data_IF_151235512990
#
_entry.id   IF_151235512990
#
_cell.length_a   1.000
_cell.length_b   1.000
_cell.length_c   1.000
_cell.angle_alpha   90.00
_cell.angle_beta   90.00
_cell.angle_gamma   90.00
#
_symmetry.space_group_name_H-M   'P 1'
#
loop_
_entity.id
_entity.type
_entity.pdbx_description
1 polymer ?
#
# COMPACT_ATOMS: atom_id res chain seq x y z
N UNK A 1 -33.93 -34.15 22.15
CA UNK A 1 -32.69 -33.39 22.94
C UNK A 1 -32.23 -33.00 21.84
N UNK A 2 -32.97 -31.69 21.45
CA UNK A 2 -32.30 -30.41 19.95
C UNK A 2 -30.78 -30.03 20.29
N UNK A 3 -30.05 -30.29 19.58
CA UNK A 3 -28.86 -29.68 19.41
C UNK A 3 -28.96 -28.88 18.44
N UNK A 4 -29.53 -27.83 17.91
CA UNK A 4 -29.40 -27.10 16.63
C UNK A 4 -27.82 -26.91 17.06
N UNK A 5 -27.14 -27.25 16.58
CA UNK A 5 -25.22 -26.60 16.03
C UNK A 5 -25.66 -25.42 15.39
N UNK A 6 -25.92 -24.14 16.17
CA UNK A 6 -25.70 -22.92 15.70
C UNK A 6 -24.54 -22.64 14.55
N UNK A 7 -25.28 -22.52 13.45
CA UNK A 7 -23.54 -21.80 12.43
C UNK A 7 -23.38 -20.82 12.91
N UNK A 8 -22.30 -21.08 13.99
CA UNK A 8 -21.71 -19.48 14.47
C UNK A 8 -20.57 -19.14 12.63
N UNK A 9 -21.35 -18.08 13.24
CA UNK A 9 -20.43 -16.99 11.52
C UNK A 9 -19.01 -16.99 12.26
N UNK A 10 -18.23 -17.18 11.11
CA UNK A 10 -16.77 -17.24 11.14
C UNK A 10 -16.34 -16.16 11.76
N UNK A 11 -17.15 -15.30 11.19
CA UNK A 11 -16.27 -13.76 10.92
C UNK A 11 -16.74 -13.01 12.35
N UNK A 12 -15.88 -12.11 12.89
CA UNK A 12 -16.17 -11.59 14.27
C UNK A 12 -17.60 -10.25 13.67
N UNK A 13 -18.74 -10.57 14.52
CA UNK A 13 -18.99 -9.44 14.62
C UNK A 13 -18.70 -7.71 14.52
N UNK A 14 -19.55 -7.15 13.94
CA UNK A 14 -18.60 -5.20 13.82
C UNK A 14 -18.25 -4.77 15.16
N UNK A 15 -18.14 -4.31 15.72
CA UNK A 15 -17.79 -3.10 16.82
C UNK A 15 -18.84 -2.78 17.45
N UNK A 16 -19.25 -2.77 18.53
CA UNK A 16 -20.77 -2.42 19.22
C UNK A 16 -20.72 -0.43 18.83
N UNK A 17 -19.64 -0.18 18.92
CA UNK A 17 -19.57 0.97 18.32
C UNK A 17 -20.30 1.73 17.17
N UNK A 18 -20.65 1.21 15.86
CA UNK A 18 -21.17 0.95 14.76
C UNK A 18 -22.67 1.21 15.03
N UNK A 19 -23.35 0.72 16.03
CA UNK A 19 -24.69 0.76 16.36
C UNK A 19 -24.91 2.11 16.93
N UNK A 20 -24.27 3.38 17.59
CA UNK A 20 -23.75 4.34 18.29
C UNK A 20 -23.56 5.35 17.01
N UNK A 21 -23.33 4.78 15.34
CA UNK A 21 -23.36 6.34 14.49
C UNK A 21 -25.02 6.43 13.88
N UNK A 22 -25.60 6.96 15.13
CA UNK A 22 -26.82 7.29 14.82
C UNK A 22 -26.89 8.86 14.18
N UNK A 23 -28.13 9.39 12.95
CA UNK A 23 -27.85 10.17 12.96
C UNK A 23 -28.14 11.37 13.88
N UNK A 24 -28.93 11.05 14.82
CA UNK A 24 -28.96 11.73 16.21
C UNK A 24 -28.05 11.87 16.73
N UNK A 25 -27.07 11.33 17.36
CA UNK A 25 -25.74 10.83 17.97
C UNK A 25 -24.83 11.78 17.00
N UNK A 26 -25.04 11.78 15.92
CA UNK A 26 -24.04 12.45 15.20
C UNK A 26 -24.27 14.14 15.06
N UNK A 27 -26.04 14.48 14.98
CA UNK A 27 -26.30 16.44 15.68
C UNK A 27 -25.71 16.70 16.78
N UNK A 28 -26.13 15.81 17.42
CA UNK A 28 -25.39 16.09 19.44
C UNK A 28 -23.96 16.04 19.09
N UNK A 29 -23.53 15.30 18.69
CA UNK A 29 -21.63 15.44 18.47
C UNK A 29 -21.52 16.77 17.81
N UNK A 30 -22.26 17.34 16.37
CA UNK A 30 -21.88 18.44 16.24
C UNK A 30 -22.39 19.92 16.65
N UNK A 31 -23.37 19.98 17.75
CA UNK A 31 -23.44 20.90 19.04
C UNK A 31 -22.43 20.31 20.26
N UNK A 32 -22.47 19.35 20.28
CA UNK A 32 -21.10 19.16 21.57
C UNK A 32 -19.62 20.55 21.05
N UNK A 33 -19.53 20.07 19.90
CA UNK A 33 -18.66 20.50 19.37
C UNK A 33 -18.40 21.96 19.12
N UNK A 34 -20.16 22.80 19.01
CA UNK A 34 -20.09 24.21 18.64
C UNK A 34 -20.37 24.51 19.94
N UNK A 35 -20.60 24.00 21.06
CA UNK A 35 -20.59 24.70 22.61
C UNK A 35 -19.57 24.61 22.78
N UNK A 36 -18.50 23.67 22.81
CA UNK A 36 -17.20 23.36 23.16
C UNK A 36 -16.52 24.38 22.46
N UNK A 37 -15.82 25.56 22.70
CA UNK A 37 -14.89 25.85 22.46
C UNK A 37 -13.42 24.72 22.88
N UNK A 38 -13.18 23.82 23.65
CA UNK A 38 -11.85 23.07 24.19
C UNK A 38 -11.33 21.98 23.24
N UNK A 39 -10.29 21.69 22.65
CA UNK A 39 -10.08 20.33 21.76
C UNK A 39 -10.10 19.32 22.54
N UNK A 40 -10.05 19.50 24.21
CA UNK A 40 -9.22 18.34 25.19
C UNK A 40 -10.90 17.65 25.20
N UNK A 41 -10.51 16.10 24.55
CA UNK A 41 -11.42 14.76 24.59
C UNK A 41 -11.78 14.89 26.18
N UNK A 42 -10.60 14.45 26.85
CA UNK A 42 -11.26 14.52 28.35
C UNK A 42 -12.00 15.65 29.03
N UNK A 43 -11.69 16.76 28.61
CA UNK A 43 -12.77 17.90 29.41
C UNK A 43 -14.06 17.66 29.16
N UNK A 44 -14.51 17.14 27.85
CA UNK A 44 -15.49 16.95 26.90
C UNK A 44 -16.34 15.74 27.64
N UNK A 45 -15.56 14.70 28.07
CA UNK A 45 -16.01 13.66 28.61
C UNK A 45 -17.11 13.81 30.06
N UNK A 46 -16.33 14.92 30.77
CA UNK A 46 -17.18 15.18 32.26
C UNK A 46 -18.19 15.85 32.12
N UNK A 47 -17.94 16.96 31.14
CA UNK A 47 -18.74 18.10 30.70
C UNK A 47 -20.32 17.80 29.71
N UNK A 48 -20.17 17.13 29.02
CA UNK A 48 -21.14 16.40 27.95
C UNK A 48 -22.65 16.85 28.25
N UNK A 49 -23.21 16.28 29.87
CA UNK A 49 -24.41 16.40 30.27
C UNK A 49 -24.78 18.23 30.63
N UNK A 50 -23.73 18.92 30.88
CA UNK A 50 -24.46 20.17 31.24
C UNK A 50 -24.08 21.07 29.99
N UNK A 51 -23.06 20.31 29.15
CA UNK A 51 -23.02 21.32 28.04
C UNK A 51 -24.62 21.20 26.80
N UNK A 52 -24.88 19.65 26.95
CA UNK A 52 -25.83 19.43 26.43
C UNK A 52 -27.26 19.46 27.26
N UNK A 53 -27.56 19.87 28.16
CA UNK A 53 -28.61 19.91 29.44
C UNK A 53 -30.37 20.30 28.67
N UNK A 54 -29.90 20.95 27.80
CA UNK A 54 -30.76 21.59 26.80
C UNK A 54 -31.70 20.56 26.19
N UNK A 55 -31.15 19.52 25.49
CA UNK A 55 -31.78 18.34 24.68
C UNK A 55 -31.77 16.80 25.03
N UNK A 56 -33.06 16.70 25.37
CA UNK A 56 -33.34 15.57 25.30
C UNK A 56 -32.51 14.00 24.80
N UNK A 57 -33.01 13.24 25.72
CA UNK A 57 -32.08 11.80 25.30
C UNK A 57 -30.58 12.14 24.96
N UNK A 58 -29.88 12.44 25.54
CA UNK A 58 -28.17 12.73 25.76
C UNK A 58 -27.92 11.36 26.21
N UNK A 59 -27.24 10.40 25.75
CA UNK A 59 -26.72 9.04 25.40
C UNK A 59 -26.03 9.26 27.27
N UNK A 60 -25.49 8.21 27.88
CA UNK A 60 -24.30 8.15 28.98
C UNK A 60 -23.36 8.30 28.57
N UNK A 61 -23.07 6.84 27.20
CA UNK A 61 -21.55 7.22 26.77
C UNK A 61 -21.22 8.57 25.85
N UNK A 62 -19.70 8.09 26.08
CA UNK A 62 -19.14 9.20 25.29
C UNK A 62 -19.04 9.75 23.82
N UNK A 63 -20.10 10.81 23.11
CA UNK A 63 -20.33 10.98 22.28
C UNK A 63 -18.73 11.44 21.14
N UNK A 64 -17.80 11.84 22.05
CA UNK A 64 -15.97 11.76 21.44
C UNK A 64 -16.11 10.52 20.96
N UNK A 65 -16.29 9.42 20.82
CA UNK A 65 -16.29 8.03 20.65
C UNK A 65 -16.40 7.82 19.18
N UNK A 66 -18.12 8.70 18.84
CA UNK A 66 -17.80 8.79 17.20
C UNK A 66 -17.06 9.73 16.26
N UNK A 67 -16.16 10.26 16.77
CA UNK A 67 -14.82 11.03 16.28
C UNK A 67 -14.02 10.36 15.60
N UNK A 68 -13.27 10.45 14.48
CA UNK A 68 -12.41 9.85 13.44
C UNK A 68 -11.09 9.76 15.08
N UNK A 69 -10.74 8.53 14.98
CA UNK A 69 -9.29 8.14 15.70
C UNK A 69 -8.41 8.82 15.77
N UNK A 70 -7.56 9.24 16.56
CA UNK A 70 -6.49 10.06 16.33
C UNK A 70 -5.20 9.19 15.02
N UNK A 71 -4.67 9.31 14.22
CA UNK A 71 -4.43 8.86 13.20
C UNK A 71 -2.30 8.77 13.38
N UNK A 72 -2.21 10.01 14.47
CA UNK A 72 -0.89 10.27 14.52
C UNK A 72 0.43 9.59 15.21
N UNK A 73 -0.76 8.88 16.03
CA UNK A 73 0.07 8.08 16.63
C UNK A 73 0.55 6.43 16.14
N UNK A 74 0.26 6.62 14.74
CA UNK A 74 0.54 5.30 13.77
C UNK A 74 1.74 5.81 13.47
N UNK A 75 2.35 6.97 13.33
CA UNK A 75 3.48 7.57 12.73
C UNK A 75 4.40 7.75 14.09
N UNK A 76 4.39 8.42 15.16
CA UNK A 76 4.65 8.43 16.37
C UNK A 76 5.31 7.12 16.88
N UNK A 77 4.14 6.08 17.06
CA UNK A 77 4.82 4.77 16.72
C UNK A 77 5.60 3.79 16.22
N UNK A 78 5.77 4.79 14.61
CA UNK A 78 7.12 4.06 14.13
C UNK A 78 6.26 3.00 13.24
N UNK A 79 4.88 2.43 12.77
CA UNK A 79 4.36 1.17 12.67
C UNK A 79 3.28 0.85 13.15
N UNK A 80 2.61 0.05 13.03
CA UNK A 80 1.47 -0.69 13.56
C UNK A 80 0.87 -2.29 13.51
N UNK A 81 0.61 -3.29 13.96
CA UNK A 81 0.35 -4.29 14.05
C UNK A 81 -0.94 -4.78 12.90
N UNK A 82 -0.79 -6.23 12.02
CA UNK A 82 -2.30 -6.20 11.71
C UNK A 82 -1.66 -8.00 11.58
N UNK A 83 -2.41 -8.57 11.67
CA UNK A 83 -2.85 -10.10 12.03
C UNK A 83 -1.30 -10.77 12.49
N UNK A 84 -0.91 -10.12 13.59
CA UNK A 84 0.46 -10.67 14.07
C UNK A 84 1.70 -10.44 13.70
N UNK A 85 1.60 -9.36 12.22
CA UNK A 85 3.47 -8.65 11.98
C UNK A 85 3.13 -7.16 12.04
N UNK A 86 4.10 -7.01 12.40
CA UNK A 86 4.70 -5.19 12.69
C UNK A 86 4.70 -4.81 11.25
N UNK A 87 4.25 -3.82 10.89
CA UNK A 87 3.76 -3.01 9.63
C UNK A 87 4.72 -1.27 9.69
N UNK A 88 6.21 -1.48 9.70
CA UNK A 88 7.20 -0.15 10.13
C UNK A 88 6.60 0.75 9.31
N UNK A 89 6.93 2.22 9.88
CA UNK A 89 6.07 3.86 8.63
C UNK A 89 7.60 4.52 9.25
N UNK A 90 8.00 5.13 8.08
CA UNK A 90 7.54 4.62 6.87
C UNK A 90 8.07 2.81 6.50
N UNK A 91 7.46 2.49 5.34
CA UNK A 91 7.25 1.58 4.44
C UNK A 91 8.80 1.47 4.47
N UNK A 92 9.47 0.32 4.94
CA UNK A 92 10.67 -0.28 3.88
C UNK A 92 11.04 -1.56 4.20
N UNK A 93 11.37 -2.42 3.44
CA UNK A 93 11.66 -3.29 3.08
C UNK A 93 12.56 -3.73 3.80
N UNK A 94 13.26 -5.03 4.81
CA UNK A 94 13.92 -5.58 5.05
C UNK A 94 15.18 -5.91 4.62
N UNK A 95 16.38 -5.04 5.26
CA UNK A 95 17.70 -5.12 4.41
C UNK A 95 18.12 -6.73 4.07
N UNK A 96 18.90 -7.26 3.58
CA UNK A 96 19.62 -8.36 3.19
C UNK A 96 20.54 -8.40 4.77
N UNK A 97 20.75 -7.61 5.05
CA UNK A 97 21.50 -8.16 6.47
C UNK A 97 21.07 -8.21 7.58
N UNK A 98 19.68 -7.73 8.21
CA UNK A 98 18.41 -7.60 8.64
C UNK A 98 17.75 -9.30 8.77
N UNK A 99 18.02 -9.78 7.47
CA UNK A 99 17.28 -11.03 7.28
C UNK A 99 18.29 -11.87 7.41
N UNK A 100 20.09 -11.91 8.08
CA UNK A 100 20.87 -12.79 8.51
C UNK A 100 21.79 -12.96 7.00
N UNK A 101 21.69 -12.66 5.63
CA UNK A 101 21.97 -13.13 4.76
C UNK A 101 22.97 -12.33 3.72
N UNK A 102 23.88 -12.96 3.28
CA UNK A 102 25.52 -11.91 2.79
C UNK A 102 24.79 -11.28 1.74
N UNK A 103 25.40 -9.98 1.58
CA UNK A 103 25.60 -9.22 0.10
C UNK A 103 26.35 -9.78 -0.89
N UNK A 104 25.68 -10.26 -2.01
CA UNK A 104 26.60 -10.54 -3.13
C UNK A 104 27.06 -9.13 -4.18
N UNK A 105 26.40 -8.22 -3.93
CA UNK A 105 26.57 -6.67 -4.19
C UNK A 105 27.20 -5.56 -3.88
N UNK A 106 27.74 -4.71 -4.07
CA UNK A 106 28.34 -3.68 -3.65
C UNK A 106 27.48 -2.89 -2.47
N UNK A 107 27.55 -2.76 -1.27
CA UNK A 107 26.96 -2.00 -0.26
C UNK A 107 26.76 -0.32 -0.43
N UNK A 108 28.05 -0.20 -0.90
CA UNK A 108 27.58 1.31 -1.38
C UNK A 108 26.39 1.72 -1.92
N UNK A 109 25.57 2.65 -1.55
CA UNK A 109 24.20 3.39 -2.72
C UNK A 109 24.73 4.35 -3.16
N UNK A 110 25.92 4.62 -3.55
CA UNK A 110 26.40 5.53 -4.30
C UNK A 110 26.91 4.66 -6.02
N UNK A 111 26.76 3.29 -5.93
CA UNK A 111 27.00 2.35 -7.17
C UNK A 111 26.07 2.40 -7.67
N UNK A 112 25.67 2.42 -9.41
CA UNK A 112 24.64 1.70 -9.87
C UNK A 112 24.64 0.09 -9.57
N UNK A 113 23.77 -0.07 -8.88
CA UNK A 113 22.92 -1.24 -8.60
C UNK A 113 22.23 -1.85 -9.59
N UNK A 114 21.57 -1.49 -11.47
CA UNK A 114 21.25 -1.74 -12.15
C UNK A 114 22.03 -3.16 -12.72
N UNK A 115 23.36 -3.26 -13.07
CA UNK A 115 23.96 -4.19 -13.52
C UNK A 115 23.92 -5.38 -12.64
N UNK A 116 23.40 -5.15 -11.12
CA UNK A 116 23.79 -6.18 -10.02
C UNK A 116 22.70 -7.70 -10.77
N UNK A 117 21.61 -7.44 -10.98
CA UNK A 117 20.21 -8.77 -11.17
C UNK A 117 21.42 -9.56 -12.35
N UNK A 118 21.36 -8.82 -13.41
CA UNK A 118 22.43 -9.31 -14.41
C UNK A 118 23.02 -10.59 -13.76
N UNK A 119 24.28 -10.11 -13.04
CA UNK A 119 25.24 -10.70 -12.65
C UNK A 119 24.61 -11.85 -11.89
N UNK A 120 23.80 -11.77 -11.01
CA UNK A 120 23.63 -12.70 -9.65
C UNK A 120 23.02 -13.75 -10.56
N UNK A 121 21.99 -13.26 -11.81
CA UNK A 121 21.19 -13.99 -13.07
C UNK A 121 22.55 -15.25 -13.15
N UNK A 122 23.44 -14.71 -13.39
CA UNK A 122 24.51 -15.60 -14.28
C UNK A 122 25.46 -16.21 -13.39
N UNK A 123 25.38 -16.13 -12.34
CA UNK A 123 25.90 -17.00 -11.06
C UNK A 123 24.74 -17.80 -10.45
N UNK A 124 23.72 -17.44 -10.93
CA UNK A 124 22.17 -18.67 -10.63
C UNK A 124 22.59 -19.61 -11.57
N UNK A 125 22.58 -19.32 -12.47
CA UNK A 125 22.50 -20.32 -13.70
C UNK A 125 23.62 -21.19 -13.54
N UNK A 126 24.89 -20.99 -13.04
CA UNK A 126 25.89 -21.76 -13.22
C UNK A 126 25.98 -22.69 -11.81
N UNK A 127 25.29 -22.03 -10.88
CA UNK A 127 25.44 -22.65 -9.74
C UNK A 127 24.40 -23.75 -9.63
N UNK A 128 23.02 -23.37 -10.30
CA UNK A 128 22.10 -24.45 -10.67
C UNK A 128 22.59 -25.89 -11.65
N UNK A 129 23.92 -25.39 -12.74
CA UNK A 129 24.21 -26.25 -13.76
C UNK A 129 24.91 -27.30 -12.63
N UNK A 130 25.96 -26.57 -11.95
CA UNK A 130 26.93 -27.16 -10.78
C UNK A 130 26.00 -28.23 -10.28
N UNK A 131 25.16 -28.12 -9.48
CA UNK A 131 23.63 -28.35 -8.75
C UNK A 131 23.54 -29.78 -9.40
N UNK A 132 23.04 -29.71 -10.70
CA UNK A 132 22.79 -30.86 -11.68
C UNK A 132 23.84 -31.70 -12.11
N UNK A 133 25.08 -31.19 -11.66
CA UNK A 133 26.10 -31.85 -12.06
C UNK A 133 26.23 -32.78 -10.84
N UNK A 134 26.41 -32.31 -9.68
CA UNK A 134 26.23 -33.29 -8.18
C UNK A 134 25.42 -34.20 -8.04
N UNK A 135 24.28 -33.52 -8.72
CA UNK A 135 23.20 -34.98 -8.15
C UNK A 135 23.20 -36.13 -9.54
N UNK A 136 23.89 -35.82 -10.54
CA UNK A 136 24.31 -36.89 -11.50
C UNK A 136 25.67 -37.79 -11.32
N UNK A 137 26.27 -37.29 -10.10
CA UNK A 137 27.61 -37.86 -9.37
C UNK A 137 27.25 -39.61 -8.27
N UNK A 138 27.84 -40.20 -8.51
CA UNK A 138 27.55 -41.28 -7.50
C UNK A 138 27.58 -41.09 -6.33
N UNK A 139 26.34 -41.38 -5.28
CA UNK A 139 26.53 -41.29 -4.21
C UNK A 139 27.70 -41.49 -3.22
N UNK A 140 28.70 -40.30 -2.12
CA UNK A 140 29.33 -40.13 -1.82
C UNK A 140 29.64 -41.59 -0.71
N UNK A 141 30.46 -42.58 -0.64
CA UNK A 141 31.12 -43.15 -0.41
C UNK A 141 31.25 -43.01 1.33
N UNK A 142 31.12 -41.42 1.89
CA UNK A 142 30.37 -41.59 3.31
C UNK A 142 29.39 -40.58 3.65
N UNK A 143 28.65 -41.38 4.68
CA UNK A 143 27.38 -40.90 4.82
C UNK A 143 27.30 -39.81 6.10
N UNK A 144 28.89 -39.15 6.32
CA UNK A 144 29.07 -38.57 7.65
C UNK A 144 29.00 -36.88 6.55
N UNK A 145 29.69 -37.11 5.50
CA UNK A 145 30.22 -35.85 4.34
C UNK A 145 28.66 -35.15 3.57
N UNK A 146 27.83 -34.03 4.22
CA UNK A 146 27.06 -33.20 3.45
C UNK A 146 27.59 -33.15 1.96
N UNK A 147 26.29 -33.59 0.97
CA UNK A 147 26.30 -33.90 0.06
C UNK A 147 26.80 -32.57 -0.80
N UNK A 148 27.48 -32.06 -1.79
CA UNK A 148 27.77 -31.21 -2.66
C UNK A 148 26.12 -30.53 -2.96
N UNK A 149 25.35 -31.26 -4.07
CA UNK A 149 24.42 -30.30 -4.20
C UNK A 149 23.43 -29.57 -3.11
N UNK A 150 23.33 -30.54 -1.81
CA UNK A 150 22.89 -29.34 -0.31
C UNK A 150 23.24 -28.27 -0.31
N UNK A 151 25.09 -27.65 -0.27
CA UNK A 151 25.36 -26.66 -0.06
C UNK A 151 25.12 -25.34 -1.29
N UNK A 152 24.78 -26.18 -2.62
CA UNK A 152 24.42 -26.05 -3.55
C UNK A 152 23.24 -24.86 -3.73
N UNK A 153 22.47 -25.71 -3.01
CA UNK A 153 20.81 -25.21 -2.76
C UNK A 153 20.64 -23.77 -1.77
N UNK A 154 21.55 -24.42 -0.92
CA UNK A 154 21.76 -23.15 -0.03
C UNK A 154 22.41 -21.69 -1.02
N UNK A 155 23.12 -21.91 -1.28
CA UNK A 155 23.81 -20.86 -2.18
C UNK A 155 22.56 -20.45 -3.28
N UNK A 156 21.83 -21.05 -3.68
CA UNK A 156 20.50 -20.72 -4.72
C UNK A 156 19.59 -20.23 -4.19
N UNK A 157 19.14 -20.18 -2.85
CA UNK A 157 18.67 -19.32 -2.01
C UNK A 157 19.36 -18.09 -1.59
N UNK A 158 20.40 -18.26 -1.25
CA UNK A 158 21.50 -16.59 -0.99
C UNK A 158 21.20 -15.86 -1.85
N UNK A 159 21.07 -16.53 -3.10
CA UNK A 159 21.58 -15.67 -4.56
C UNK A 159 19.82 -15.12 -4.89
N UNK A 160 18.87 -15.87 -4.53
CA UNK A 160 17.75 -16.02 -4.85
C UNK A 160 17.11 -14.37 -4.09
N UNK A 161 17.46 -14.44 -2.87
CA UNK A 161 17.28 -13.01 -1.63
C UNK A 161 18.15 -11.92 -2.35
N UNK A 162 18.97 -11.95 -2.45
CA UNK A 162 19.87 -11.18 -2.84
C UNK A 162 19.03 -10.69 -4.58
N UNK A 163 18.93 -11.49 -5.33
CA UNK A 163 18.17 -10.53 -6.31
C UNK A 163 17.11 -10.05 -5.82
N UNK A 164 16.31 -10.22 -4.83
CA UNK A 164 14.94 -9.64 -4.72
C UNK A 164 15.28 -8.44 -4.51
N UNK A 165 16.04 -8.56 -3.02
CA UNK A 165 16.50 -7.08 -2.41
C UNK A 165 16.96 -5.83 -3.86
N UNK A 166 17.98 -6.62 -4.91
CA UNK A 166 18.60 -5.56 -6.05
C UNK A 166 16.85 -5.08 -6.27
N UNK A 167 16.27 -5.58 -7.12
CA UNK A 167 14.93 -5.55 -7.47
C UNK A 167 13.82 -4.22 -6.69
N UNK A 168 14.14 -5.03 -5.65
CA UNK A 168 13.16 -3.94 -4.48
C UNK A 168 13.82 -2.90 -4.47
N UNK A 169 14.94 -2.70 -4.46
CA UNK A 169 16.07 -0.99 -4.36
C UNK A 169 15.65 -0.17 -5.57
N UNK A 170 15.41 -0.90 -6.84
CA UNK A 170 14.81 -0.15 -8.27
C UNK A 170 13.63 -0.06 -8.28
N UNK A 171 12.62 -0.32 -7.42
CA UNK A 171 11.56 0.01 -7.20
C UNK A 171 11.12 1.44 -7.23
N UNK A 172 11.86 2.75 -6.55
CA UNK A 172 11.74 3.55 -6.70
C UNK A 172 11.78 4.63 -8.21
N UNK A 173 13.18 3.73 -8.48
CA UNK A 173 13.24 3.91 -10.05
C UNK A 173 12.08 4.09 -11.03
N UNK A 174 11.64 2.76 -10.94
CA UNK A 174 10.65 1.94 -11.66
C UNK A 174 9.47 3.13 -11.28
N UNK A 175 9.05 3.24 -10.25
CA UNK A 175 7.90 4.28 -9.66
C UNK A 175 8.07 5.68 -10.55
N UNK A 176 9.12 6.35 -10.29
CA UNK A 176 9.43 7.62 -11.36
C UNK A 176 8.85 7.45 -13.03
N UNK A 177 9.43 6.34 -13.60
CA UNK A 177 9.52 6.21 -14.97
C UNK A 177 8.05 6.11 -15.18
N UNK A 178 7.13 5.38 -14.50
CA UNK A 178 5.66 4.95 -14.81
C UNK A 178 5.02 6.42 -14.32
N UNK A 179 5.42 7.11 -13.72
CA UNK A 179 4.67 8.68 -13.33
C UNK A 179 5.15 8.61 -14.52
N UNK A 180 6.35 9.71 -15.26
CA UNK A 180 6.49 10.20 -16.35
C UNK A 180 5.97 9.72 -17.77
N UNK A 181 5.74 8.00 -17.41
CA UNK A 181 4.99 7.98 -18.73
C UNK A 181 3.10 8.35 -18.56
N UNK A 182 3.01 7.84 -17.39
CA UNK A 182 1.38 8.05 -17.78
C UNK A 182 1.36 9.63 -17.15
N UNK A 183 2.43 10.48 -16.81
CA UNK A 183 2.06 12.34 -17.30
C UNK A 183 2.13 12.81 -18.76
N UNK A 184 3.05 12.23 -19.72
CA UNK A 184 3.08 12.19 -21.21
C UNK A 184 1.95 11.83 -22.10
N UNK A 185 1.31 10.58 -21.04
CA UNK A 185 0.06 10.41 -21.85
C UNK A 185 -0.82 10.92 -21.90
N UNK A 186 -1.19 11.65 -20.63
CA UNK A 186 -2.00 12.49 -20.48
C UNK A 186 -2.11 14.05 -21.01
N UNK A 187 -0.92 14.44 -21.14
CA UNK A 187 -0.29 15.63 -21.75
C UNK A 187 -0.72 15.25 -23.50
N UNK A 188 -0.73 14.08 -23.89
CA UNK A 188 -0.76 14.18 -25.09
C UNK A 188 -1.76 13.74 -25.67
N UNK A 189 -2.90 13.12 -24.78
CA UNK A 189 -4.49 13.04 -24.84
C UNK A 189 -5.39 14.47 -24.71
N UNK A 190 -4.24 15.20 -24.03
CA UNK A 190 -5.36 17.31 -23.41
C UNK A 190 -4.66 17.44 -24.63
N UNK A 191 -3.57 17.15 -25.75
CA UNK A 191 -3.33 17.98 -27.56
C UNK A 191 -4.39 17.59 -27.43
N UNK A 192 -4.82 16.54 -28.01
CA UNK A 192 -5.23 15.43 -28.72
C UNK A 192 -6.84 15.84 -28.75
N UNK A 193 -7.22 15.77 -27.90
CA UNK A 193 -8.90 16.65 -27.54
C UNK A 193 -8.76 18.73 -27.93
N UNK A 194 -7.86 18.58 -27.40
CA UNK A 194 -7.83 20.50 -27.84
C UNK A 194 -7.68 20.44 -29.30
N UNK A 195 -7.10 19.50 -30.19
CA UNK A 195 -6.90 20.15 -31.45
C UNK A 195 -8.62 19.64 -32.05
N UNK A 196 -8.93 18.16 -31.32
CA UNK A 196 -9.97 18.07 -32.04
C UNK A 196 -10.73 18.95 -32.09
N UNK A 197 -11.13 19.82 -30.72
CA UNK A 197 -11.82 21.37 -30.28
C UNK A 197 -11.64 22.24 -31.08
N UNK A 198 -10.72 22.53 -31.49
CA UNK A 198 -10.14 23.35 -32.60
C UNK A 198 -10.70 23.20 -34.26
N UNK A 199 -10.38 21.98 -34.75
CA UNK A 199 -10.80 21.20 -35.92
C UNK A 199 -12.91 21.36 -35.79
N UNK A 200 -13.20 21.21 -34.70
CA UNK A 200 -14.71 21.22 -34.81
C UNK A 200 -14.92 22.78 -34.54
N UNK A 201 -14.60 23.56 -33.97
CA UNK A 201 -14.95 24.56 -33.93
C UNK A 201 -14.25 25.81 -35.83
N UNK A 202 -13.52 25.30 -36.55
CA UNK A 202 -13.10 25.58 -37.59
C UNK A 202 -14.37 25.26 -38.49
N UNK A 203 -14.93 24.02 -38.22
CA UNK A 203 -15.34 22.75 -39.28
C UNK A 203 -17.17 23.73 -39.05
N UNK A 204 -17.35 24.08 -37.73
CA UNK A 204 -18.79 24.84 -37.47
C UNK A 204 -18.48 26.32 -37.62
N UNK A 205 -17.34 27.12 -38.11
CA UNK A 205 -17.57 28.19 -38.66
C UNK A 205 -17.51 28.13 -39.92
N UNK A 206 -16.71 27.49 -40.46
CA UNK A 206 -17.21 27.41 -41.88
C UNK A 206 -18.07 26.60 -42.69
N UNK A 207 -19.30 25.89 -41.60
CA UNK A 207 -20.28 25.80 -42.01
C UNK A 207 -21.64 26.65 -41.98
N UNK A 208 -21.48 27.18 -40.71
CA UNK A 208 -22.00 28.68 -40.51
C UNK A 208 -22.41 29.54 -41.65
N UNK A 209 -20.73 29.94 -42.28
CA UNK A 209 -20.48 31.28 -43.10
C UNK A 209 -20.86 30.66 -44.47
N UNK A 210 -20.77 29.24 -44.91
CA UNK A 210 -21.34 28.61 -46.31
C UNK A 210 -23.06 28.75 -46.20
N UNK A 211 -23.70 28.58 -45.01
CA UNK A 211 -24.88 28.76 -45.13
C UNK A 211 -25.68 30.03 -45.19
N UNK A 212 -24.92 31.09 -44.66
CA UNK A 212 -25.32 32.41 -44.65
C UNK A 212 -24.86 33.09 -46.15
N UNK A 213 -24.07 32.53 -46.69
CA UNK A 213 -23.63 32.56 -48.00
C UNK A 213 -24.68 32.29 -49.29
N UNK A 214 -25.54 31.20 -48.78
CA UNK A 214 -26.28 30.36 -49.75
C UNK A 214 -27.65 31.37 -49.19
N UNK A 215 -27.85 31.43 -48.05
CA UNK A 215 -29.57 32.49 -47.84
C UNK A 215 -29.63 33.66 -48.47
N UNK A 216 -28.39 34.62 -48.90
CA UNK A 216 -28.34 35.59 -49.82
C UNK A 216 -28.31 35.60 -51.24
N UNK A 217 -29.05 34.28 -51.78
CA UNK A 217 -29.09 34.36 -52.83
C UNK A 217 -30.63 34.07 -53.28
#
# INVERSE_FOLDING_TARGET
MDASAEIVNPFPSPPIQYNRYTPQNLDLLVLLRERSSTTIHQELQENQHAILSNQADVPEWNLTELERPRADWIIEEGGYNTFGDRWPIPERHPTLEEGGLPQLYPADNAVDHRPAPKKLLNTMLYTYYSMLGALTEPPQPDPTVEPEWHQLTEWIKVITFNMIGTVNELRPVQARHTLELALRAQLANRQQETQAIHAYAIFLFLFFSSLLANTNR
#
